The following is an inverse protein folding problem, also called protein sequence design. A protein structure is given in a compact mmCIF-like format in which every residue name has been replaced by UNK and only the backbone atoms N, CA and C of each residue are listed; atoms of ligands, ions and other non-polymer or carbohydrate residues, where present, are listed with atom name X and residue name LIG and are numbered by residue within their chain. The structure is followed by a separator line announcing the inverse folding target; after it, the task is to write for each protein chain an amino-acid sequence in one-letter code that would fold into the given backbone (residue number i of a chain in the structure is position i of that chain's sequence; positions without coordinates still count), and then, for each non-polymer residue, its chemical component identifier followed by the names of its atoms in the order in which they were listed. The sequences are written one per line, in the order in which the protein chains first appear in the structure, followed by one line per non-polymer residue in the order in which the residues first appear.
data_IF_945584492737
#
_entry.id   IF_945584492737
#
_cell.length_a   1.000
_cell.length_b   1.000
_cell.length_c   1.000
_cell.angle_alpha   90.00
_cell.angle_beta   90.00
_cell.angle_gamma   90.00
#
_symmetry.space_group_name_H-M   'P 1'
#
loop_
_entity.id
_entity.type
_entity.pdbx_description
1 polymer ?
#
# COMPACT_ATOMS: atom_id res chain seq x y z
N UNK A 1 -7.12 30.26 -7.39
CA UNK A 1 -6.08 30.88 -8.10
C UNK A 1 -6.02 32.35 -7.69
N UNK A 2 -4.98 33.09 -6.86
CA UNK A 2 -4.78 34.35 -6.09
C UNK A 2 -3.49 34.42 -7.02
N UNK A 3 -3.86 36.02 -7.44
CA UNK A 3 -3.00 36.86 -8.02
C UNK A 3 -3.16 38.18 -7.27
N UNK A 4 -1.54 38.56 -7.43
CA UNK A 4 -1.29 39.93 -7.02
C UNK A 4 -1.50 41.29 -8.11
N UNK A 5 -2.74 41.65 -8.12
CA UNK A 5 -2.38 42.70 -9.62
C UNK A 5 -1.31 43.60 -9.43
N UNK A 6 -1.22 44.38 -8.11
CA UNK A 6 -0.64 45.46 -7.83
C UNK A 6 1.16 45.24 -7.97
N UNK A 7 1.80 43.98 -8.52
CA UNK A 7 2.85 43.72 -8.44
C UNK A 7 3.71 44.69 -8.18
N UNK A 8 3.68 45.46 -9.60
CA UNK A 8 4.56 46.36 -9.59
C UNK A 8 5.03 47.96 -8.55
N UNK A 9 3.82 47.82 -7.47
CA UNK A 9 3.81 49.04 -7.16
C UNK A 9 3.81 48.52 -5.99
N UNK A 10 4.02 47.16 -5.12
CA UNK A 10 3.83 46.80 -3.58
C UNK A 10 5.24 47.40 -3.36
N UNK A 11 6.26 47.35 -4.66
CA UNK A 11 7.65 47.04 -3.14
C UNK A 11 8.34 46.41 -2.98
N UNK A 12 7.31 44.71 -3.38
CA UNK A 12 7.89 43.53 -2.80
C UNK A 12 8.29 42.65 -3.20
N UNK A 13 8.76 43.20 -4.55
CA UNK A 13 8.58 42.26 -5.88
C UNK A 13 10.09 41.50 -6.09
N UNK A 14 11.34 41.98 -5.14
CA UNK A 14 12.37 41.62 -5.31
C UNK A 14 12.21 40.17 -3.88
N UNK A 15 11.39 40.30 -3.31
CA UNK A 15 11.48 39.78 -1.90
C UNK A 15 10.06 38.87 -2.00
N UNK A 16 9.48 38.36 -3.13
CA UNK A 16 7.94 38.04 -3.42
C UNK A 16 8.15 36.99 -4.53
N UNK A 17 8.77 37.46 -5.82
CA UNK A 17 8.90 36.59 -6.98
C UNK A 17 10.01 37.43 -7.98
N UNK A 18 10.73 36.27 -9.15
CA UNK A 18 11.36 36.62 -9.89
C UNK A 18 10.77 37.04 -11.06
N UNK A 19 9.12 36.56 -11.30
CA UNK A 19 8.47 36.40 -12.52
C UNK A 19 7.76 37.79 -13.03
N UNK A 20 8.28 38.15 -13.95
CA UNK A 20 8.28 39.78 -14.52
C UNK A 20 6.34 40.03 -14.42
N UNK A 21 5.73 39.30 -14.25
CA UNK A 21 3.91 39.02 -14.14
C UNK A 21 3.25 39.07 -12.54
N UNK A 22 4.22 39.03 -11.69
CA UNK A 22 3.62 38.88 -10.47
C UNK A 22 4.06 37.36 -10.18
N UNK A 23 3.20 37.04 -8.79
CA UNK A 23 3.31 35.70 -8.28
C UNK A 23 1.76 34.95 -8.32
N UNK A 24 1.62 33.82 -8.81
CA UNK A 24 0.16 33.30 -8.86
C UNK A 24 0.32 32.13 -7.55
N UNK A 25 -0.42 32.04 -6.90
CA UNK A 25 -0.94 31.37 -5.87
C UNK A 25 -1.82 30.63 -6.25
N UNK A 26 -1.62 29.33 -6.40
CA UNK A 26 -3.10 28.17 -6.34
C UNK A 26 -3.10 27.79 -5.08
N UNK A 27 -4.66 27.61 -4.43
CA UNK A 27 -4.78 26.82 -3.50
C UNK A 27 -6.23 25.93 -3.55
N UNK A 28 -5.91 24.75 -3.40
CA UNK A 28 -6.77 23.87 -3.66
C UNK A 28 -8.07 24.05 -1.94
N UNK A 29 -9.07 23.30 -2.69
CA UNK A 29 -9.84 23.06 -1.33
C UNK A 29 -9.50 22.81 -0.05
N UNK A 30 -8.92 21.68 -0.35
CA UNK A 30 -8.59 20.74 0.93
C UNK A 30 -6.40 21.15 0.92
N UNK A 31 -5.99 21.92 0.79
CA UNK A 31 -4.58 22.34 1.12
C UNK A 31 -4.18 21.57 1.65
N UNK A 32 -4.81 22.78 3.05
CA UNK A 32 -4.66 21.91 4.21
C UNK A 32 -4.40 20.75 5.16
N UNK A 33 -5.17 19.64 4.62
CA UNK A 33 -5.14 18.51 4.46
C UNK A 33 -4.15 17.94 3.49
N UNK A 34 -3.21 18.22 2.43
CA UNK A 34 -2.39 18.06 1.55
C UNK A 34 -1.10 18.29 2.43
N UNK A 35 -1.16 19.09 3.12
CA UNK A 35 -0.17 19.47 3.74
C UNK A 35 0.01 18.98 4.68
N UNK A 36 -0.89 18.25 5.76
CA UNK A 36 -0.81 17.41 6.97
C UNK A 36 -0.38 16.65 6.39
N UNK A 37 -0.80 15.61 5.44
CA UNK A 37 -0.42 14.30 4.94
C UNK A 37 0.97 14.51 4.53
N UNK A 38 1.69 15.50 4.08
CA UNK A 38 2.64 16.17 3.13
C UNK A 38 4.21 15.79 4.29
N UNK A 39 3.56 16.60 5.67
CA UNK A 39 4.47 16.67 6.50
C UNK A 39 4.72 15.05 7.79
N UNK A 40 3.29 14.38 7.98
CA UNK A 40 3.64 13.27 7.80
C UNK A 40 3.56 12.46 7.08
N UNK A 41 4.30 12.36 6.25
CA UNK A 41 5.05 11.60 5.63
C UNK A 41 6.54 11.97 5.24
N UNK A 42 6.76 13.20 5.40
CA UNK A 42 7.94 13.77 5.50
C UNK A 42 8.37 13.19 7.24
N UNK A 43 7.99 13.30 8.39
CA UNK A 43 8.25 13.32 9.55
C UNK A 43 8.22 11.59 9.92
N UNK A 44 7.47 10.58 9.09
CA UNK A 44 7.13 9.25 8.94
C UNK A 44 8.22 7.86 7.50
N UNK A 45 9.31 8.89 7.02
CA UNK A 45 10.20 8.78 6.15
C UNK A 45 10.81 7.26 5.78
N UNK A 46 11.19 6.64 7.24
CA UNK A 46 12.11 5.76 7.53
C UNK A 46 10.31 4.67 6.81
N UNK A 47 8.90 4.64 7.16
CA UNK A 47 8.18 3.83 7.32
C UNK A 47 7.43 3.99 5.61
N UNK A 48 7.61 4.75 5.48
CA UNK A 48 7.29 4.75 3.73
C UNK A 48 8.68 4.12 2.64
N UNK A 49 9.65 4.44 3.27
CA UNK A 49 10.69 3.82 2.13
C UNK A 49 10.37 2.23 2.30
N UNK A 50 10.12 1.70 3.93
CA UNK A 50 10.25 0.50 4.10
C UNK A 50 8.82 0.10 3.34
N UNK A 51 7.47 0.65 3.28
CA UNK A 51 6.61 0.37 2.04
C UNK A 51 7.03 0.21 0.67
N UNK A 52 7.89 1.35 0.53
CA UNK A 52 8.28 1.32 -1.47
C UNK A 52 8.69 -0.01 -1.53
N UNK A 53 9.68 -0.67 0.05
CA UNK A 53 10.96 -1.82 -0.71
C UNK A 53 9.74 -3.30 -0.62
N UNK A 54 8.76 -3.19 0.83
CA UNK A 54 8.14 -4.15 0.87
C UNK A 54 6.28 -4.70 0.18
N UNK A 55 6.01 -3.49 -0.27
CA UNK A 55 4.10 -3.32 -1.01
C UNK A 55 4.51 -3.11 -2.33
N UNK A 56 4.99 -2.29 -2.63
CA UNK A 56 5.11 -1.91 -4.32
C UNK A 56 5.34 -3.20 -5.22
N UNK A 57 6.21 -3.70 -4.90
CA UNK A 57 7.06 -4.89 -5.32
C UNK A 57 5.37 -6.03 -5.76
N UNK A 58 5.05 -6.86 -4.83
CA UNK A 58 3.29 -7.07 -4.48
C UNK A 58 2.98 -6.87 -5.25
N UNK A 59 2.08 -5.66 -5.39
CA UNK A 59 1.28 -4.65 -6.25
C UNK A 59 1.66 -4.87 -7.62
N UNK A 60 2.66 -4.57 -8.12
CA UNK A 60 3.43 -4.25 -9.73
C UNK A 60 3.75 -5.67 -9.74
N UNK A 61 3.50 -6.98 -9.22
CA UNK A 61 3.49 -7.72 -9.74
C UNK A 61 2.26 -8.45 -10.01
N UNK A 62 0.98 -8.22 -9.08
CA UNK A 62 -0.18 -8.82 -8.83
C UNK A 62 -0.97 -8.12 -10.72
N UNK A 63 -0.53 -6.76 -10.34
CA UNK A 63 -1.39 -6.22 -11.13
C UNK A 63 -0.35 -6.18 -12.72
N UNK A 64 0.61 -5.88 -12.57
CA UNK A 64 1.67 -6.19 -13.98
C UNK A 64 1.79 -7.25 -14.53
N UNK A 65 2.02 -8.23 -13.65
CA UNK A 65 2.53 -9.89 -14.38
C UNK A 65 1.59 -11.02 -14.63
N UNK A 66 0.66 -10.71 -13.46
CA UNK A 66 -0.69 -11.22 -12.96
C UNK A 66 -2.07 -11.19 -13.91
N UNK A 67 -1.62 -9.75 -14.47
CA UNK A 67 -2.83 -9.37 -15.28
C UNK A 67 -4.30 -8.61 -14.23
N UNK A 68 -3.74 -8.48 -12.93
CA UNK A 68 -4.92 -8.15 -12.17
C UNK A 68 -5.12 -6.55 -12.11
N UNK A 69 -5.58 -6.34 -13.09
CA UNK A 69 -6.32 -4.67 -13.03
C UNK A 69 -7.41 -4.80 -13.42
N UNK A 70 -8.38 -5.20 -13.12
CA UNK A 70 -9.96 -4.97 -13.11
C UNK A 70 -10.64 -6.53 -12.14
N UNK A 71 -11.36 -6.15 -11.54
CA UNK A 71 -12.42 -7.15 -10.85
C UNK A 71 -13.70 -8.00 -11.66
N UNK A 72 -13.69 -9.30 -11.75
CA UNK A 72 -14.49 -9.80 -12.71
C UNK A 72 -15.69 -10.06 -11.62
N UNK A 73 -15.77 -9.98 -10.32
CA UNK A 73 -17.14 -10.12 -10.06
C UNK A 73 -17.32 -8.57 -8.99
N UNK A 74 -18.94 -8.71 -8.50
CA UNK A 74 -19.19 -7.46 -8.10
C UNK A 74 -20.01 -7.61 -7.06
N UNK A 75 -19.67 -6.24 -6.07
CA UNK A 75 -20.05 -6.75 -4.35
C UNK A 75 -19.08 -6.61 -3.38
N UNK A 76 -18.92 -6.26 -2.33
CA UNK A 76 -17.74 -5.91 -1.56
C UNK A 76 -17.53 -7.67 -1.16
N UNK A 77 -18.32 -8.27 -0.95
CA UNK A 77 -17.97 -9.88 -0.49
C UNK A 77 -17.13 -10.60 -1.80
N UNK A 78 -17.50 -10.42 -2.88
CA UNK A 78 -17.34 -11.27 -4.06
C UNK A 78 -15.58 -11.00 -4.54
N UNK A 79 -15.53 -9.28 -4.26
CA UNK A 79 -14.69 -8.34 -4.76
C UNK A 79 -13.85 -8.88 -3.67
N UNK A 80 -13.34 -8.83 -2.35
CA UNK A 80 -13.09 -9.10 -1.46
C UNK A 80 -12.64 -11.07 -1.74
N UNK A 81 -13.22 -11.70 -2.11
CA UNK A 81 -12.64 -13.13 -1.98
C UNK A 81 -12.20 -12.70 -3.33
N UNK A 82 -12.22 -12.34 -4.23
CA UNK A 82 -11.23 -12.06 -5.22
C UNK A 82 -9.47 -11.59 -5.09
N UNK A 83 -10.04 -10.73 -4.25
CA UNK A 83 -8.38 -10.13 -4.27
C UNK A 83 -7.73 -11.38 -2.66
N UNK A 84 -8.36 -11.62 -2.25
CA UNK A 84 -7.79 -12.84 -1.04
C UNK A 84 -6.91 -13.76 -2.02
N UNK A 85 -7.86 -14.26 -3.25
CA UNK A 85 -7.41 -15.14 -4.03
C UNK A 85 -6.09 -15.19 -4.85
N UNK A 86 -6.16 -13.85 -5.40
CA UNK A 86 -4.65 -13.12 -5.83
C UNK A 86 -3.40 -13.38 -5.28
N UNK A 87 -3.75 -12.62 -3.76
CA UNK A 87 -2.88 -12.28 -2.83
C UNK A 87 -2.11 -14.07 -2.37
N UNK A 88 -3.47 -14.78 -2.18
CA UNK A 88 -2.91 -15.90 -2.21
C UNK A 88 -1.77 -16.83 -2.73
N UNK A 89 -2.45 -16.04 -4.28
CA UNK A 89 -1.69 -17.16 -5.17
C UNK A 89 -0.41 -16.51 -5.25
N UNK A 90 0.20 -15.32 -5.27
CA UNK A 90 1.51 -14.20 -5.05
C UNK A 90 2.03 -14.84 -3.98
N UNK A 91 1.26 -15.25 -2.64
CA UNK A 91 2.54 -15.71 -1.56
C UNK A 91 2.50 -17.08 -1.81
N UNK A 92 2.04 -18.24 -2.49
CA UNK A 92 2.24 -19.52 -2.81
C UNK A 92 3.70 -19.18 -3.61
N UNK A 93 3.29 -18.56 -4.81
CA UNK A 93 4.90 -17.83 -5.94
C UNK A 93 5.76 -17.45 -5.21
N UNK A 94 5.61 -16.95 -3.90
CA UNK A 94 6.66 -16.23 -3.01
C UNK A 94 7.61 -17.44 -2.32
N UNK A 95 6.54 -17.64 -1.44
CA UNK A 95 7.00 -19.32 -0.78
C UNK A 95 8.23 -20.15 -1.33
N UNK A 96 7.13 -20.48 -2.47
CA UNK A 96 7.80 -21.65 -3.64
C UNK A 96 9.27 -21.23 -4.18
N UNK A 97 9.38 -19.64 -4.39
CA UNK A 97 10.79 -19.67 -4.64
C UNK A 97 11.60 -19.48 -3.27
N UNK A 98 11.41 -19.08 -2.44
CA UNK A 98 11.78 -18.97 -1.00
C UNK A 98 12.48 -20.18 -0.16
N UNK A 99 11.64 -21.10 -0.42
CA UNK A 99 11.94 -22.49 0.15
C UNK A 99 11.94 -23.89 -0.27
N UNK A 100 10.90 -23.55 -1.61
CA UNK A 100 11.13 -25.01 -2.72
C UNK A 100 9.68 -25.84 -2.32
N UNK A 101 9.25 -26.66 -3.32
CA UNK A 101 8.15 -27.18 -2.89
C UNK A 101 8.10 -28.16 -2.05
N UNK A 102 9.73 -29.31 -1.52
CA UNK A 102 9.27 -30.00 -0.81
C UNK A 102 9.16 -30.18 0.44
N UNK A 103 10.24 -28.80 0.96
CA UNK A 103 10.11 -28.16 2.33
C UNK A 103 8.82 -27.41 2.25
N UNK A 104 8.19 -26.85 1.46
CA UNK A 104 6.53 -26.58 1.96
C UNK A 104 5.73 -27.33 2.76
N UNK A 105 5.89 -28.61 1.46
CA UNK A 105 4.98 -29.91 1.96
C UNK A 105 5.58 -30.53 3.35
N UNK A 106 6.85 -30.60 3.29
CA UNK A 106 7.20 -31.02 5.18
C UNK A 106 6.61 -30.37 6.00
N UNK A 107 6.55 -28.47 5.53
CA UNK A 107 6.21 -27.74 6.65
C UNK A 107 4.61 -28.07 7.26
N UNK A 108 3.88 -27.99 5.82
CA UNK A 108 2.44 -27.91 6.15
C UNK A 108 1.68 -29.36 6.55
N UNK A 109 2.51 -30.69 5.91
CA UNK A 109 2.12 -31.93 6.50
C UNK A 109 2.78 -32.12 8.20
N UNK A 110 3.73 -31.15 8.92
CA UNK A 110 4.27 -31.29 10.06
C UNK A 110 3.19 -30.00 10.57
N UNK A 111 2.58 -29.17 10.40
CA UNK A 111 1.50 -28.20 11.29
C UNK A 111 0.76 -28.87 11.34
N UNK A 112 -0.16 -29.93 10.22
CA UNK A 112 -1.24 -30.39 10.22
C UNK A 112 -1.25 -31.42 11.15
N UNK A 113 -0.04 -32.33 11.43
CA UNK A 113 0.19 -33.32 12.74
C UNK A 113 0.08 -32.97 14.24
N UNK A 114 0.14 -31.33 13.80
CA UNK A 114 0.57 -30.56 15.01
C UNK A 114 -0.71 -30.29 15.77
N UNK A 115 -1.60 -29.97 14.66
CA UNK A 115 -3.25 -29.56 14.86
C UNK A 115 -3.94 -30.30 15.23
N UNK A 116 -3.75 -31.85 14.61
CA UNK A 116 -4.87 -32.83 14.78
C UNK A 116 -4.79 -33.48 16.13
N UNK A 117 -3.30 -33.33 16.70
CA UNK A 117 -2.55 -34.09 17.76
C UNK A 117 -3.16 -32.90 19.12
N UNK A 118 -3.25 -31.55 18.63
CA UNK A 118 -4.16 -30.62 19.51
C UNK A 118 -5.16 -30.93 19.68
N UNK A 119 -6.28 -30.88 18.91
CA UNK A 119 -7.62 -31.46 18.97
C UNK A 119 -7.77 -32.52 19.32
N UNK A 120 -6.98 -33.44 19.31
CA UNK A 120 -7.19 -35.00 20.06
C UNK A 120 -6.96 -34.77 21.49
N UNK A 121 -5.82 -33.68 22.01
CA UNK A 121 -5.82 -33.96 23.35
C UNK A 121 -7.04 -32.84 23.50
N UNK A 122 -7.40 -32.24 23.06
CA UNK A 122 -8.77 -31.33 23.60
C UNK A 122 -10.05 -32.24 24.04
N UNK A 123 -10.39 -32.82 22.88
CA UNK A 123 -11.85 -33.89 22.82
C UNK A 123 -11.75 -34.97 24.19
N UNK A 124 -9.78 -35.15 24.58
CA UNK A 124 -9.85 -36.59 25.55
C UNK A 124 -9.85 -35.73 26.92
N UNK A 125 -9.80 -34.08 27.33
CA UNK A 125 -9.71 -33.48 28.05
C UNK A 125 -11.58 -32.93 28.78
N UNK A 126 -12.38 -33.14 27.80
CA UNK A 126 -13.70 -32.70 27.86
C UNK A 126 -14.86 -34.41 27.97
N UNK A 127 -14.02 -35.63 27.72
CA UNK A 127 -14.69 -36.66 27.96
C UNK A 127 -14.05 -37.51 29.30
#
# INVERSE_FOLDING_TARGET
RYTCEAFDICGQKESCTSAKGGRAVTRLKDEEVIEQITENTRSQSNIYKQRAAIVEHPFGTMKRHLGYTYFLTRGLASVGTETNLICLAYNFKRLIKIKGVKDLIRLFSDQARSKSNMHDVYLSKIA
#
